data_IF_494720673128
#
_entry.id   IF_494720673128
#
_cell.length_a   1.000
_cell.length_b   1.000
_cell.length_c   1.000
_cell.angle_alpha   90.00
_cell.angle_beta   90.00
_cell.angle_gamma   90.00
#
_symmetry.space_group_name_H-M   'P 1'
#
loop_
_entity.id
_entity.type
_entity.pdbx_description
1 polymer ?
#
# COMPACT_ATOMS: atom_id res chain seq x y z
N UNK A 1 -12.32 1.03 21.94
CA UNK A 1 -11.46 1.16 23.63
C UNK A 1 -10.83 0.87 24.08
N UNK A 2 -9.39 1.03 23.74
CA UNK A 2 -7.99 0.54 24.61
C UNK A 2 -8.16 0.86 26.09
N UNK A 3 -8.58 0.22 27.05
CA UNK A 3 -8.67 0.49 28.30
C UNK A 3 -7.42 -0.23 29.02
N UNK A 4 -6.37 0.38 28.59
CA UNK A 4 -4.23 0.38 29.44
C UNK A 4 -5.02 -0.60 30.59
N UNK A 5 -5.90 0.16 31.30
CA UNK A 5 -5.95 -0.03 32.52
C UNK A 5 -6.45 -1.39 32.92
N UNK A 6 -7.15 -2.25 32.16
CA UNK A 6 -8.05 -3.50 32.38
C UNK A 6 -7.01 -4.46 32.17
N UNK A 7 -6.02 -4.24 31.38
CA UNK A 7 -5.32 -5.71 30.98
C UNK A 7 -3.59 -5.29 32.30
N UNK A 8 -3.59 -4.37 33.32
CA UNK A 8 -2.51 -3.92 34.14
C UNK A 8 -2.92 -5.14 35.38
N UNK A 9 -4.21 -5.19 35.76
CA UNK A 9 -4.92 -6.73 36.78
C UNK A 9 -5.10 -7.55 36.36
N UNK A 10 -4.61 -8.27 34.98
CA UNK A 10 -4.37 -9.52 34.63
C UNK A 10 -3.38 -10.17 35.31
N UNK A 11 -3.33 -11.46 34.92
CA UNK A 11 -2.10 -12.76 35.37
C UNK A 11 -1.22 -12.04 33.84
N UNK A 12 -0.07 -12.22 34.01
CA UNK A 12 1.08 -12.03 33.36
C UNK A 12 0.78 -12.84 31.56
N UNK A 13 0.18 -14.50 32.32
CA UNK A 13 -0.27 -15.10 31.01
C UNK A 13 -1.47 -14.71 30.46
N UNK A 14 -2.20 -14.17 30.73
CA UNK A 14 -3.67 -13.91 30.34
C UNK A 14 -3.51 -12.73 29.70
N UNK A 15 -2.59 -11.43 30.14
CA UNK A 15 -2.24 -10.54 29.49
C UNK A 15 -1.63 -10.62 28.24
N UNK A 16 0.00 -11.60 28.01
CA UNK A 16 0.40 -12.19 27.07
C UNK A 16 -0.69 -12.98 25.58
N UNK A 17 -1.44 -12.96 26.50
CA UNK A 17 -2.36 -13.88 25.30
C UNK A 17 -3.20 -12.82 24.68
N UNK A 18 -4.05 -12.05 25.50
CA UNK A 18 -4.55 -10.76 24.79
C UNK A 18 -3.80 -9.95 24.45
N UNK A 19 -2.38 -9.66 24.09
CA UNK A 19 -1.55 -8.73 23.47
C UNK A 19 -1.33 -9.79 22.14
N UNK A 20 -0.82 -11.12 21.99
CA UNK A 20 -1.20 -11.77 21.07
C UNK A 20 -2.26 -11.18 20.53
N UNK A 21 -3.30 -11.66 20.44
CA UNK A 21 -5.03 -11.46 20.16
C UNK A 21 -5.00 -10.36 19.47
N UNK A 22 -4.81 -9.17 20.40
CA UNK A 22 -5.03 -7.35 19.29
C UNK A 22 -3.61 -7.28 19.06
N UNK A 23 -2.38 -7.92 18.48
CA UNK A 23 -1.61 -7.97 17.46
C UNK A 23 -1.87 -8.37 16.50
N UNK A 24 -2.69 -10.05 16.26
CA UNK A 24 -3.23 -10.32 15.50
C UNK A 24 -4.36 -9.87 14.78
N UNK A 25 -4.97 -8.95 15.03
CA UNK A 25 -6.31 -8.80 14.52
C UNK A 25 -5.67 -7.47 14.19
N UNK A 26 -5.10 -6.98 14.98
CA UNK A 26 -4.35 -5.76 14.19
C UNK A 26 -4.05 -5.26 13.17
N UNK A 27 -2.89 -6.67 12.88
CA UNK A 27 -2.22 -6.95 11.49
C UNK A 27 -3.71 -7.46 10.17
N UNK A 28 -4.52 -7.74 10.94
CA UNK A 28 -5.65 -8.67 9.79
C UNK A 28 -6.83 -7.44 9.31
N UNK A 29 -7.26 -6.61 10.71
CA UNK A 29 -8.04 -6.14 10.20
C UNK A 29 -7.92 -4.11 10.59
N UNK A 30 -7.02 -3.73 10.83
CA UNK A 30 -6.13 -2.55 11.45
C UNK A 30 -6.70 -1.82 9.95
N UNK A 31 -6.43 -2.25 8.60
CA UNK A 31 -6.80 -1.49 7.59
C UNK A 31 -8.33 -1.06 7.67
N UNK A 32 -9.24 -1.85 7.75
CA UNK A 32 -10.65 -1.89 7.80
C UNK A 32 -11.34 -1.01 8.68
N UNK A 33 -10.45 -0.96 9.91
CA UNK A 33 -10.85 -0.39 11.63
C UNK A 33 -11.82 0.75 11.56
N UNK A 34 -11.32 1.59 10.71
CA UNK A 34 -11.95 3.14 10.38
C UNK A 34 -13.02 3.51 9.43
N UNK A 35 -13.46 2.19 9.07
CA UNK A 35 -14.18 1.59 7.47
C UNK A 35 -15.99 1.83 8.48
N UNK A 36 -16.53 3.20 8.55
CA UNK A 36 -18.14 2.75 8.89
C UNK A 36 -19.23 2.48 7.47
N UNK A 37 -18.95 2.51 6.21
CA UNK A 37 -19.43 2.10 5.43
C UNK A 37 -18.38 1.46 3.96
N UNK A 38 -19.12 0.45 3.73
CA UNK A 38 -18.66 0.16 2.37
C UNK A 38 -17.73 0.78 1.26
N UNK A 39 -17.12 0.15 0.81
CA UNK A 39 -16.16 1.02 0.06
C UNK A 39 -16.74 1.36 -1.61
N UNK A 40 -16.70 2.77 -1.53
CA UNK A 40 -17.54 3.13 -3.21
C UNK A 40 -16.46 2.59 -4.69
N UNK A 41 -14.84 2.09 -4.07
CA UNK A 41 -14.40 1.75 -5.01
C UNK A 41 -13.68 0.71 -4.70
N UNK A 42 -12.89 -0.65 -5.26
CA UNK A 42 -12.22 -1.10 -4.91
C UNK A 42 -10.65 -1.26 -5.67
N UNK A 43 -9.32 -1.18 -5.12
CA UNK A 43 -7.88 -0.93 -5.53
C UNK A 43 -7.29 -2.20 -5.41
N UNK A 44 -7.37 -3.53 -6.48
CA UNK A 44 -6.69 -4.84 -6.40
C UNK A 44 -5.56 -5.22 -7.24
N UNK A 45 -4.70 -5.66 -6.37
CA UNK A 45 -3.04 -5.93 -6.80
C UNK A 45 -3.17 -7.35 -6.62
N UNK A 46 -2.18 -8.07 -7.62
CA UNK A 46 -2.45 -9.63 -8.05
C UNK A 46 -4.33 -9.94 -7.80
N UNK A 47 -4.86 -10.13 -9.23
CA UNK A 47 -5.96 -10.33 -9.24
C UNK A 47 -5.99 -12.35 -9.01
N UNK A 48 -5.32 -12.94 -9.17
CA UNK A 48 -4.95 -14.40 -8.55
C UNK A 48 -4.99 -14.69 -7.24
N UNK A 49 -4.19 -14.13 -6.53
CA UNK A 49 -4.39 -14.24 -5.20
C UNK A 49 -5.57 -13.59 -4.56
N UNK A 50 -6.37 -12.34 -5.02
CA UNK A 50 -7.31 -11.92 -4.56
C UNK A 50 -8.67 -12.24 -5.04
N UNK A 51 -8.66 -13.58 -5.91
CA UNK A 51 -10.12 -13.91 -6.61
C UNK A 51 -11.04 -13.57 -5.58
N UNK A 52 -11.04 -14.07 -3.95
CA UNK A 52 -12.15 -13.46 -3.47
C UNK A 52 -12.64 -11.87 -3.07
N UNK A 53 -11.67 -11.15 -2.98
CA UNK A 53 -11.97 -9.96 -2.74
C UNK A 53 -12.82 -9.48 -4.03
N UNK A 54 -12.20 -9.87 -5.43
CA UNK A 54 -13.18 -9.42 -6.84
C UNK A 54 -14.15 -10.20 -6.54
N UNK A 55 -14.81 -11.01 -6.20
CA UNK A 55 -15.73 -11.88 -6.35
C UNK A 55 -16.64 -11.61 -5.06
N UNK A 56 -16.29 -10.75 -4.23
CA UNK A 56 -17.04 -10.12 -3.39
C UNK A 56 -17.57 -8.62 -3.45
N UNK A 57 -16.55 -7.84 -4.35
CA UNK A 57 -16.95 -6.87 -5.00
C UNK A 57 -17.80 -6.81 -5.61
N UNK A 58 -17.61 -7.89 -7.13
CA UNK A 58 -19.01 -7.96 -7.90
C UNK A 58 -19.71 -7.98 -7.35
N UNK A 59 -20.28 -9.08 -6.47
CA UNK A 59 -21.19 -9.70 -5.60
C UNK A 59 -22.02 -8.19 -5.10
N UNK A 60 -21.51 -7.40 -4.49
CA UNK A 60 -21.85 -5.91 -3.81
C UNK A 60 -21.94 -4.73 -4.98
N UNK A 61 -21.44 -5.07 -6.00
CA UNK A 61 -21.28 -4.00 -7.07
C UNK A 61 -20.63 -2.95 -6.87
N UNK A 62 -19.24 -3.05 -6.48
CA UNK A 62 -18.56 -2.58 -5.93
C UNK A 62 -17.17 -1.96 -7.38
N UNK A 63 -16.87 -1.07 -8.24
CA UNK A 63 -16.30 -0.90 -9.20
C UNK A 63 -14.88 -0.88 -8.71
N UNK A 64 -14.34 -2.13 -9.20
CA UNK A 64 -13.11 -2.73 -9.49
C UNK A 64 -11.92 -2.03 -10.65
N UNK A 65 -10.68 -1.71 -9.55
CA UNK A 65 -9.50 -0.57 -10.59
C UNK A 65 -8.63 -2.05 -10.41
N UNK A 66 -7.94 -2.28 -11.54
CA UNK A 66 -6.87 -3.75 -11.02
C UNK A 66 -5.51 -3.61 -12.13
N UNK A 67 -4.29 -4.08 -11.30
CA UNK A 67 -3.41 -4.75 -12.03
C UNK A 67 -3.83 -5.36 -12.94
N UNK A 68 -3.64 -5.64 -14.09
CA UNK A 68 -3.38 -7.05 -14.69
C UNK A 68 -2.15 -7.38 -15.19
N UNK A 69 -1.62 -8.67 -15.31
CA UNK A 69 -0.39 -9.29 -15.54
C UNK A 69 -0.76 -10.20 -17.00
N UNK A 70 0.09 -10.73 -17.52
CA UNK A 70 0.02 -11.59 -18.24
C UNK A 70 -0.55 -13.05 -17.95
N UNK A 71 -1.02 -13.86 -16.70
CA UNK A 71 -1.39 -14.56 -16.30
C UNK A 71 -2.77 -14.16 -15.63
N UNK A 72 -3.62 -12.83 -15.85
CA UNK A 72 -4.62 -12.71 -15.15
C UNK A 72 -5.98 -12.65 -16.06
N UNK A 73 -7.36 -13.00 -15.38
CA UNK A 73 -8.21 -12.75 -16.65
C UNK A 73 -8.64 -11.30 -16.58
N UNK A 74 -8.72 -10.68 -17.50
CA UNK A 74 -9.11 -8.43 -16.76
C UNK A 74 -10.85 -8.64 -17.03
N UNK A 75 -11.68 -9.93 -17.54
CA UNK A 75 -13.26 -9.63 -17.70
C UNK A 75 -14.14 -9.29 -16.36
N UNK A 76 -13.45 -9.62 -14.96
CA UNK A 76 -14.53 -9.28 -14.00
C UNK A 76 -14.21 -8.18 -13.10
N UNK A 77 -13.37 -7.19 -14.25
CA UNK A 77 -12.49 -6.31 -13.60
C UNK A 77 -13.22 -4.67 -14.22
N UNK A 78 -13.60 -3.77 -13.96
CA UNK A 78 -14.23 -2.80 -14.69
C UNK A 78 -12.91 -1.25 -15.44
N UNK A 79 -11.86 -1.18 -14.13
CA UNK A 79 -10.68 -0.92 -15.20
C UNK A 79 -9.64 -1.52 -14.60
N UNK A 80 -8.69 -1.44 -15.79
CA UNK A 80 -7.92 -2.39 -16.27
C UNK A 80 -6.51 -1.66 -15.92
N UNK A 81 -5.46 -1.97 -15.75
CA UNK A 81 -4.14 -1.36 -15.37
C UNK A 81 -3.11 -2.54 -15.73
N UNK A 82 -2.53 -2.26 -17.08
CA UNK A 82 -1.51 -3.26 -17.92
C UNK A 82 -0.50 -2.98 -16.62
N UNK A 83 0.21 -3.86 -16.03
CA UNK A 83 1.05 -3.99 -15.56
C UNK A 83 1.92 -4.80 -14.61
N UNK A 84 3.09 -5.32 -14.64
CA UNK A 84 4.08 -6.46 -13.92
C UNK A 84 3.07 -6.04 -12.13
N UNK A 85 2.64 -6.79 -11.88
CA UNK A 85 1.97 -7.13 -10.69
C UNK A 85 2.94 -8.03 -9.22
N UNK A 86 4.07 -8.48 -9.88
CA UNK A 86 4.91 -8.93 -9.23
C UNK A 86 6.20 -8.30 -8.47
N UNK A 87 5.98 -7.22 -9.43
CA UNK A 87 7.23 -5.91 -9.38
C UNK A 87 6.78 -5.28 -8.08
N UNK A 88 7.54 -5.22 -6.63
CA UNK A 88 7.55 -4.45 -5.65
C UNK A 88 7.60 -2.57 -6.10
N UNK A 89 8.52 -2.81 -7.74
CA UNK A 89 8.71 -0.83 -8.03
C UNK A 89 7.58 -0.28 -8.74
N UNK A 90 6.85 -1.56 -9.87
CA UNK A 90 5.78 -1.33 -10.51
C UNK A 90 4.55 -0.80 -9.05
N UNK A 91 4.22 -1.73 -8.14
CA UNK A 91 3.18 -1.84 -7.46
C UNK A 91 3.34 -0.50 -6.42
N UNK A 92 4.25 -0.43 -6.57
CA UNK A 92 4.76 1.22 -5.70
C UNK A 92 4.37 2.46 -6.06
N UNK A 93 5.13 2.13 -7.43
CA UNK A 93 4.74 2.99 -8.59
C UNK A 93 2.90 3.88 -9.13
N UNK A 94 2.56 2.32 -9.03
CA UNK A 94 0.42 2.81 -9.50
C UNK A 94 0.22 3.17 -8.40
N UNK A 95 0.36 2.66 -7.09
CA UNK A 95 -0.19 2.52 -5.97
C UNK A 95 -0.03 4.39 -5.48
N UNK A 96 1.25 4.97 -5.79
CA UNK A 96 1.74 6.00 -5.23
C UNK A 96 0.54 7.00 -6.14
N UNK A 97 1.03 6.67 -7.38
CA UNK A 97 0.00 7.64 -8.63
C UNK A 97 -1.33 7.71 -8.17
N UNK A 98 -2.12 6.57 -7.54
CA UNK A 98 -3.52 6.42 -7.40
C UNK A 98 -3.54 6.73 -5.49
N UNK A 99 -2.59 6.99 -4.86
CA UNK A 99 -3.08 7.76 -4.00
C UNK A 99 -2.81 9.65 -3.72
N UNK A 100 -1.88 9.50 -4.61
CA UNK A 100 -2.10 11.37 -5.13
C UNK A 100 -2.57 11.63 -5.96
N UNK A 101 -3.76 11.16 -6.66
CA UNK A 101 -5.40 11.23 -7.34
C UNK A 101 -5.91 11.48 -5.95
N UNK A 102 -6.40 10.53 -5.19
CA UNK A 102 -6.91 10.18 -4.53
C UNK A 102 -7.22 11.28 -3.81
N UNK A 103 -5.56 12.31 -3.34
CA UNK A 103 -5.61 13.26 -2.68
C UNK A 103 -6.05 14.51 -3.14
N UNK A 104 -5.86 14.57 -4.43
CA UNK A 104 -6.13 15.33 -5.27
C UNK A 104 -7.70 15.88 -5.25
N UNK A 105 -8.20 14.84 -6.12
CA UNK A 105 -9.84 14.55 -5.77
C UNK A 105 -10.37 14.58 -4.57
N UNK A 106 -10.02 15.05 -2.88
CA UNK A 106 -10.34 15.18 -2.40
C UNK A 106 -10.33 16.44 -1.82
N UNK A 107 -8.97 17.11 -2.36
CA UNK A 107 -8.83 18.48 -2.63
C UNK A 107 -9.43 19.39 -3.06
N UNK A 108 -10.12 19.26 -4.43
CA UNK A 108 -10.59 19.60 -5.16
C UNK A 108 -12.53 19.79 -4.76
N UNK A 109 -12.95 18.42 -4.35
CA UNK A 109 -14.07 18.37 -3.47
C UNK A 109 -14.26 19.43 -2.41
N UNK A 110 -13.37 19.83 -1.63
CA UNK A 110 -13.00 20.59 -0.32
C UNK A 110 -13.42 22.47 -1.54
N UNK A 111 -12.39 22.32 -2.21
CA UNK A 111 -12.55 23.70 -2.74
C UNK A 111 -13.98 24.02 -3.61
N UNK A 112 -15.07 23.10 -4.23
CA UNK A 112 -15.98 22.84 -5.06
C UNK A 112 -16.91 23.25 -4.06
N UNK A 113 -16.80 23.14 -2.69
CA UNK A 113 -18.06 23.65 -1.92
C UNK A 113 -19.04 22.21 -1.54
N UNK A 114 -18.70 21.08 -1.82
CA UNK A 114 -19.84 19.78 -1.78
C UNK A 114 -19.06 19.13 -0.68
N UNK A 115 -19.28 19.73 0.28
CA UNK A 115 -19.43 19.29 1.28
C UNK A 115 -20.00 17.90 1.67
N UNK A 116 -19.94 16.80 1.19
CA UNK A 116 -20.98 15.53 1.35
C UNK A 116 -20.26 14.87 2.53
N UNK A 117 -20.67 14.55 3.40
CA UNK A 117 -19.80 13.89 4.87
C UNK A 117 -18.73 13.36 4.37
N UNK A 118 -17.54 13.29 3.95
CA UNK A 118 -15.70 12.88 4.26
C UNK A 118 -15.57 12.61 5.68
N UNK A 119 -16.27 11.20 5.77
CA UNK A 119 -15.64 10.54 7.11
C UNK A 119 -14.52 10.71 7.46
N UNK A 120 -14.16 11.62 7.93
CA UNK A 120 -12.66 12.27 8.59
C UNK A 120 -11.66 11.13 8.89
N UNK A 121 -11.01 10.34 7.68
CA UNK A 121 -10.03 9.42 8.00
C UNK A 121 -8.49 10.50 8.16
N UNK A 122 -8.45 11.04 9.27
CA UNK A 122 -7.62 12.06 9.91
C UNK A 122 -6.35 10.56 9.19
N UNK A 123 -5.05 11.13 8.60
CA UNK A 123 -3.93 10.79 8.76
C UNK A 123 -3.75 10.85 10.05
N UNK A 124 -3.52 10.06 11.32
CA UNK A 124 -3.16 9.47 12.26
C UNK A 124 -2.39 8.24 11.42
N UNK A 125 -1.04 8.68 11.47
CA UNK A 125 0.38 7.73 11.11
C UNK A 125 -0.18 6.60 12.18
N UNK A 126 -0.64 5.45 11.26
CA UNK A 126 -0.20 4.20 12.45
C UNK A 126 1.22 3.93 13.14
N UNK A 127 0.90 4.11 14.51
CA UNK A 127 2.09 4.57 15.33
C UNK A 127 2.88 2.91 15.20
N UNK A 128 2.42 1.96 14.55
CA UNK A 128 3.21 0.23 14.60
C UNK A 128 3.15 0.19 12.98
N UNK A 129 3.20 1.44 11.78
CA UNK A 129 3.86 1.40 10.68
C UNK A 129 5.31 1.51 11.11
N UNK A 130 6.26 0.99 11.19
CA UNK A 130 7.55 1.05 10.46
C UNK A 130 7.32 1.22 8.68
N UNK A 131 7.93 1.84 8.28
CA UNK A 131 7.96 2.13 6.67
C UNK A 131 9.59 1.53 6.82
N UNK A 132 9.88 0.01 6.73
CA UNK A 132 11.52 -0.16 6.68
C UNK A 132 11.84 0.47 5.24
N UNK A 133 12.59 1.69 5.15
CA UNK A 133 13.37 2.77 4.21
C UNK A 133 14.35 1.49 3.70
N UNK A 134 14.24 0.28 3.20
CA UNK A 134 15.24 -0.41 2.22
C UNK A 134 15.52 0.20 1.18
N UNK A 135 16.35 1.46 1.43
CA UNK A 135 17.56 1.80 0.47
C UNK A 135 17.46 1.40 -1.38
N UNK A 136 17.10 2.01 -2.23
CA UNK A 136 17.02 1.36 -3.31
C UNK A 136 18.42 0.36 -4.10
N UNK A 137 18.97 1.08 -3.54
CA UNK A 137 20.28 0.19 -3.66
C UNK A 137 21.07 -1.09 -2.83
N UNK A 138 19.92 -1.56 -1.60
CA UNK A 138 19.67 -2.87 -1.36
C UNK A 138 19.01 -4.24 -2.16
N UNK A 139 18.25 -3.28 -3.10
CA UNK A 139 17.35 -4.31 -3.86
C UNK A 139 17.77 -3.99 -5.60
N UNK A 140 19.15 -4.04 -5.42
CA UNK A 140 19.36 -4.17 -6.77
C UNK A 140 20.71 -5.58 -6.95
N UNK A 141 20.31 -6.33 -7.73
CA UNK A 141 21.03 -7.46 -7.75
C UNK A 141 22.85 -7.18 -8.02
N UNK A 142 23.30 -8.18 -7.96
CA UNK A 142 24.86 -8.03 -7.64
C UNK A 142 25.48 -7.60 -9.57
N UNK A 143 24.59 -7.71 -10.82
CA UNK A 143 24.38 -7.41 -12.23
C UNK A 143 24.04 -6.13 -12.19
N UNK A 144 23.26 -5.60 -11.71
CA UNK A 144 22.92 -4.31 -11.68
C UNK A 144 23.78 -3.27 -11.18
N UNK A 145 23.96 -3.73 -10.02
CA UNK A 145 25.20 -2.83 -9.37
C UNK A 145 26.40 -2.71 -9.66
N UNK A 146 26.95 -3.69 -10.38
CA UNK A 146 28.24 -3.46 -11.22
C UNK A 146 28.08 -2.65 -12.79
N UNK A 147 27.09 -2.78 -13.26
CA UNK A 147 26.95 -2.11 -14.50
C UNK A 147 27.20 0.25 -13.99
N UNK A 148 26.11 -0.08 -12.65
CA UNK A 148 26.64 1.54 -12.25
C UNK A 148 27.72 2.20 -12.01
N UNK A 149 28.38 0.45 -10.97
CA UNK A 149 29.91 1.09 -10.68
C UNK A 149 30.74 1.41 -12.21
N UNK A 150 30.44 0.63 -12.84
CA UNK A 150 31.44 0.41 -14.15
C UNK A 150 31.28 1.99 -15.36
N UNK A 151 29.69 2.49 -14.69
CA UNK A 151 29.54 3.57 -15.56
C UNK A 151 30.30 5.06 -14.82
N UNK A 152 30.43 4.64 -13.45
CA UNK A 152 31.10 5.88 -12.56
C UNK A 152 32.35 6.15 -12.65
N UNK A 153 33.05 4.67 -12.65
CA UNK A 153 34.42 4.73 -13.41
C UNK A 153 34.90 4.93 -14.00
N UNK A 154 34.34 5.04 -15.18
CA UNK A 154 34.67 5.77 -16.45
C UNK A 154 33.99 7.35 -17.26
N UNK A 155 33.65 8.02 -16.10
CA UNK A 155 33.22 9.36 -15.90
C UNK A 155 34.49 9.81 -15.14
N UNK A 156 35.31 9.26 -13.90
CA UNK A 156 36.06 10.02 -13.44
C UNK A 156 37.83 10.06 -13.87
N UNK A 157 38.00 9.26 -14.56
CA UNK A 157 39.48 9.36 -15.68
C UNK A 157 39.62 10.55 -17.01
N UNK A 158 38.34 11.49 -16.96
CA UNK A 158 38.87 12.67 -17.98
C UNK A 158 38.90 14.05 -17.67
N UNK A 159 39.26 13.85 -16.32
CA UNK A 159 39.33 15.65 -15.87
C UNK A 159 40.87 15.96 -15.14
N UNK A 160 41.60 14.91 -15.77
CA UNK A 160 43.36 15.13 -15.05
C UNK A 160 43.94 15.14 -15.80
N UNK A 161 43.90 15.88 -17.13
CA UNK A 161 44.93 16.07 -17.59
C UNK A 161 44.98 18.04 -18.28
N UNK A 162 45.09 18.48 -17.47
CA UNK A 162 45.11 20.52 -17.97
C UNK A 162 46.09 21.10 -16.45
N UNK A 163 47.04 20.96 -16.19
CA UNK A 163 47.88 21.71 -15.97
C UNK A 163 49.52 22.14 -16.21
#
# INVERSE_FOLDING_TARGET
RSNAGELEGLKKKERLSFEREIEKLNSRLGGIRKMDNLPDLLFVVDIISEETAVREANKLGIPIIAMVDTNCNPDPIDYVIPSNDDAIRAIKLVASALADAAIEGRNLRKDSGDEADDDIIEEGADPYAEPAEIADDQLLGESTLAKIRAEQDDDDDADSDDE
#
